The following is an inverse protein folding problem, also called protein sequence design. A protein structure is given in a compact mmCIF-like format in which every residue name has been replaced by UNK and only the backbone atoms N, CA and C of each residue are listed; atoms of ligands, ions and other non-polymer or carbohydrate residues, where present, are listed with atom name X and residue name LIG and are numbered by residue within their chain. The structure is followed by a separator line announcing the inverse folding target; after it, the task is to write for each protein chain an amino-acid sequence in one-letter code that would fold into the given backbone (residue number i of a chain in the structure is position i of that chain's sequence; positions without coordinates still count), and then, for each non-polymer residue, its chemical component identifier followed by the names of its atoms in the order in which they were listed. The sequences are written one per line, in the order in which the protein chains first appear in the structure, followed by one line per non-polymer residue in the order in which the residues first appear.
data_IF_466581128828
#
_entry.id   IF_466581128828
#
_cell.length_a   1.000
_cell.length_b   1.000
_cell.length_c   1.000
_cell.angle_alpha   90.00
_cell.angle_beta   90.00
_cell.angle_gamma   90.00
#
_symmetry.space_group_name_H-M   'P 1'
#
loop_
_entity.id
_entity.type
_entity.pdbx_description
1 polymer ?
2 polymer ?
3 polymer ?
4 non-polymer ?
5 water ?
#
loop_
_entity_poly.entity_id
_entity_poly.type
_entity_poly.pdbx_seq_one_letter_code
_entity_poly.pdbx_strand_id
2 'polydeoxyribonucleotide' '(DG)(DA)(DG)(DT)(DT)(DT)(DG)(DA)(DA)(DA)(DC)(DT)' ?
3 'polydeoxyribonucleotide' '(DC)(DA)(DG)(DT)(DT)(DT)(DC)(DA)(DA)(DA)(DC)(DT)(DC)' ?
#
# COMPACT_ATOMS: atom_id res chain seq x y z
N UNK A 11 5.98 -15.47 -6.54
CA UNK A 11 7.07 -15.52 -7.50
C UNK A 11 8.11 -16.57 -7.07
N UNK A 12 8.84 -16.31 -5.99
CA UNK A 12 9.86 -17.26 -5.54
C UNK A 12 9.23 -18.25 -4.55
N UNK A 13 9.59 -19.54 -4.66
CA UNK A 13 8.97 -20.61 -3.86
C UNK A 13 9.33 -20.55 -2.38
N UNK A 14 8.33 -20.68 -1.51
CA UNK A 14 8.56 -20.77 -0.07
C UNK A 14 8.91 -22.21 0.27
N UNK A 15 9.58 -22.43 1.40
CA UNK A 15 9.88 -23.81 1.83
C UNK A 15 9.42 -24.07 3.26
N UNK A 16 8.33 -23.43 3.66
CA UNK A 16 7.75 -23.59 4.99
C UNK A 16 7.41 -25.06 5.33
N UNK A 17 7.51 -25.43 6.60
CA UNK A 17 7.03 -26.73 7.03
C UNK A 17 6.10 -26.55 8.23
N UNK A 18 6.57 -25.73 9.15
CA UNK A 18 6.03 -25.69 10.47
C UNK A 18 4.84 -24.73 10.57
N UNK A 19 4.76 -23.76 9.67
CA UNK A 19 3.80 -22.67 9.79
C UNK A 19 2.54 -22.91 9.01
N UNK A 20 2.56 -23.92 8.16
CA UNK A 20 1.44 -24.24 7.26
C UNK A 20 1.26 -23.19 6.15
N UNK A 21 2.10 -22.16 6.16
CA UNK A 21 2.02 -21.02 5.23
C UNK A 21 0.81 -20.18 5.55
N UNK A 22 0.45 -20.16 6.84
CA UNK A 22 -0.68 -19.41 7.36
C UNK A 22 -0.23 -18.34 8.37
N UNK A 23 1.07 -18.08 8.34
CA UNK A 23 1.66 -17.05 9.15
C UNK A 23 2.57 -16.19 8.28
N UNK A 24 2.96 -15.03 8.77
CA UNK A 24 3.71 -14.05 8.00
C UNK A 24 5.16 -14.47 7.82
N UNK A 25 5.57 -15.52 8.54
CA UNK A 25 6.86 -16.15 8.30
C UNK A 25 6.88 -16.67 6.86
N UNK A 26 5.70 -16.92 6.29
CA UNK A 26 5.57 -17.39 4.92
C UNK A 26 5.38 -16.22 3.95
N UNK A 27 6.41 -15.95 3.15
CA UNK A 27 6.38 -14.81 2.26
C UNK A 27 5.26 -14.86 1.22
N UNK A 28 4.85 -16.07 0.83
CA UNK A 28 3.74 -16.24 -0.10
C UNK A 28 2.48 -15.69 0.53
N UNK A 29 2.24 -16.11 1.76
CA UNK A 29 1.05 -15.71 2.54
C UNK A 29 1.10 -14.23 2.94
N UNK A 30 2.31 -13.74 3.21
CA UNK A 30 2.52 -12.35 3.59
C UNK A 30 2.20 -11.41 2.42
N UNK A 31 2.39 -11.88 1.20
CA UNK A 31 2.09 -11.09 0.01
C UNK A 31 0.67 -11.29 -0.48
N UNK A 32 -0.14 -11.96 0.33
CA UNK A 32 -1.55 -12.18 0.02
C UNK A 32 -1.74 -13.08 -1.18
N UNK A 33 -0.83 -14.01 -1.39
CA UNK A 33 -0.98 -14.97 -2.47
C UNK A 33 -1.24 -16.40 -1.98
N UNK A 34 -1.94 -17.16 -2.81
CA UNK A 34 -1.87 -18.60 -2.69
C UNK A 34 -0.45 -19.03 -3.07
N UNK A 35 0.04 -20.08 -2.45
CA UNK A 35 1.29 -20.71 -2.87
C UNK A 35 1.14 -21.36 -4.25
N UNK A 36 2.15 -21.22 -5.11
CA UNK A 36 2.11 -21.84 -6.44
C UNK A 36 3.45 -22.46 -6.80
N UNK A 37 3.48 -23.79 -6.84
CA UNK A 37 4.68 -24.53 -7.22
C UNK A 37 5.74 -24.39 -6.12
N UNK A 38 5.28 -24.18 -4.89
CA UNK A 38 6.19 -24.03 -3.75
C UNK A 38 6.74 -25.35 -3.22
N UNK A 39 7.63 -25.25 -2.25
CA UNK A 39 8.27 -26.40 -1.64
C UNK A 39 7.86 -26.53 -0.17
N UNK A 40 6.77 -25.87 0.18
CA UNK A 40 6.25 -25.95 1.53
C UNK A 40 5.70 -27.33 1.88
N UNK A 41 5.64 -27.64 3.17
CA UNK A 41 5.00 -28.86 3.65
C UNK A 41 3.75 -28.57 4.46
N UNK A 42 2.71 -29.39 4.28
CA UNK A 42 1.44 -29.20 4.97
C UNK A 42 0.87 -27.82 4.72
N UNK A 43 0.90 -27.44 3.46
CA UNK A 43 0.45 -26.12 3.06
C UNK A 43 -1.04 -25.99 3.22
N UNK A 44 -1.49 -24.93 3.89
CA UNK A 44 -2.91 -24.62 3.95
C UNK A 44 -3.20 -23.37 3.15
N UNK A 45 -2.17 -22.83 2.50
CA UNK A 45 -2.32 -21.57 1.78
C UNK A 45 -2.84 -21.80 0.37
N UNK A 46 -4.03 -22.39 0.27
CA UNK A 46 -4.55 -22.86 -1.01
C UNK A 46 -6.07 -23.05 -0.98
N UNK A 47 -6.65 -23.38 -2.12
CA UNK A 47 -8.10 -23.49 -2.23
C UNK A 47 -8.67 -24.60 -1.33
N UNK A 48 -7.91 -25.67 -1.15
CA UNK A 48 -8.37 -26.82 -0.40
C UNK A 48 -8.47 -26.60 1.11
N UNK A 49 -7.96 -25.49 1.60
CA UNK A 49 -8.07 -25.21 3.03
C UNK A 49 -8.68 -23.89 3.36
N UNK A 50 -9.66 -23.49 2.55
CA UNK A 50 -10.28 -22.17 2.60
C UNK A 50 -10.79 -21.74 3.96
N UNK A 51 -11.44 -22.64 4.71
CA UNK A 51 -11.93 -22.26 6.05
C UNK A 51 -10.81 -21.92 7.02
N UNK A 52 -9.84 -22.82 7.11
CA UNK A 52 -8.73 -22.63 8.02
C UNK A 52 -7.84 -21.45 7.59
N UNK A 53 -7.76 -21.23 6.29
CA UNK A 53 -6.95 -20.15 5.75
C UNK A 53 -7.58 -18.82 6.12
N UNK A 54 -8.90 -18.75 6.02
CA UNK A 54 -9.63 -17.52 6.35
C UNK A 54 -9.43 -17.16 7.82
N UNK A 55 -9.43 -18.17 8.68
CA UNK A 55 -9.16 -17.99 10.11
C UNK A 55 -7.80 -17.38 10.38
N UNK A 56 -6.79 -17.89 9.70
CA UNK A 56 -5.43 -17.38 9.86
C UNK A 56 -5.35 -15.94 9.40
N UNK A 57 -6.09 -15.62 8.36
CA UNK A 57 -6.05 -14.28 7.81
C UNK A 57 -6.58 -13.25 8.82
N UNK A 58 -7.61 -13.60 9.58
CA UNK A 58 -8.21 -12.59 10.43
C UNK A 58 -7.44 -12.49 11.74
N UNK A 59 -6.88 -13.61 12.19
CA UNK A 59 -5.99 -13.63 13.36
C UNK A 59 -4.75 -12.83 13.06
N UNK A 60 -4.29 -12.95 11.82
CA UNK A 60 -3.12 -12.24 11.37
C UNK A 60 -3.45 -10.74 11.37
N UNK A 61 -4.67 -10.42 10.95
CA UNK A 61 -5.09 -9.04 10.76
C UNK A 61 -5.44 -8.29 12.06
N UNK A 62 -6.01 -8.96 13.05
CA UNK A 62 -6.35 -8.24 14.28
C UNK A 62 -5.10 -8.08 15.16
N UNK A 63 -4.03 -8.81 14.81
CA UNK A 63 -2.70 -8.56 15.39
C UNK A 63 -2.16 -7.25 14.85
N UNK A 64 -2.38 -7.01 13.56
CA UNK A 64 -1.98 -5.76 12.90
C UNK A 64 -2.83 -5.51 11.67
N UNK A 65 -3.73 -4.52 11.76
CA UNK A 65 -4.72 -4.24 10.71
C UNK A 65 -4.09 -3.86 9.37
N UNK A 66 -2.80 -3.56 9.40
CA UNK A 66 -2.08 -3.20 8.19
C UNK A 66 -1.29 -4.36 7.59
N UNK A 67 -1.61 -5.58 8.01
CA UNK A 67 -0.83 -6.74 7.59
C UNK A 67 -0.87 -6.93 6.08
N UNK A 68 -2.05 -6.83 5.49
CA UNK A 68 -2.21 -7.01 4.06
C UNK A 68 -2.58 -5.71 3.36
N UNK A 69 -1.97 -4.62 3.79
CA UNK A 69 -2.19 -3.32 3.18
C UNK A 69 -1.31 -3.30 1.94
N UNK A 70 -1.83 -2.76 0.81
CA UNK A 70 -1.16 -2.73 -0.49
C UNK A 70 0.33 -2.43 -0.42
N UNK A 71 1.12 -3.43 -0.82
CA UNK A 71 2.58 -3.37 -0.79
C UNK A 71 3.18 -4.49 -1.66
N UNK A 86 7.54 -1.01 9.19
CA UNK A 86 8.34 0.21 9.14
C UNK A 86 9.59 0.08 10.01
N UNK A 87 10.75 0.04 9.34
CA UNK A 87 12.06 -0.07 9.96
C UNK A 87 12.49 -1.42 10.53
N UNK A 88 13.80 -1.65 10.50
CA UNK A 88 14.44 -2.89 10.96
C UNK A 88 14.86 -2.79 12.43
N UNK A 89 15.27 -3.91 13.00
CA UNK A 89 15.79 -3.90 14.38
C UNK A 89 17.07 -4.72 14.47
N UNK A 90 17.82 -4.72 13.37
CA UNK A 90 19.01 -5.55 13.22
C UNK A 90 19.98 -5.28 14.34
N UNK A 91 20.65 -6.32 14.77
CA UNK A 91 21.66 -6.18 15.80
C UNK A 91 23.03 -6.51 15.28
N UNK A 92 23.11 -7.59 14.51
CA UNK A 92 24.39 -8.20 14.16
C UNK A 92 24.77 -8.06 12.68
N UNK A 93 23.81 -7.84 11.80
CA UNK A 93 24.14 -7.73 10.36
C UNK A 93 24.79 -6.42 9.93
N UNK A 94 24.60 -5.35 10.70
CA UNK A 94 25.14 -4.04 10.35
C UNK A 94 24.26 -3.37 9.30
N UNK A 95 23.20 -4.08 8.97
CA UNK A 95 22.25 -3.75 7.91
C UNK A 95 22.87 -3.73 6.52
N UNK A 96 23.89 -4.56 6.31
CA UNK A 96 24.48 -4.76 4.97
C UNK A 96 24.42 -6.23 4.55
N UNK A 97 23.45 -6.93 5.11
CA UNK A 97 23.16 -8.31 4.77
C UNK A 97 21.66 -8.42 4.59
N UNK A 98 21.22 -9.36 3.78
CA UNK A 98 19.81 -9.46 3.47
C UNK A 98 18.93 -9.97 4.62
N UNK A 99 19.52 -10.29 5.77
CA UNK A 99 18.73 -10.31 7.01
C UNK A 99 18.08 -8.97 7.34
N UNK A 100 18.69 -7.85 6.92
CA UNK A 100 18.07 -6.54 7.10
C UNK A 100 17.03 -6.32 6.01
N UNK A 101 15.81 -6.02 6.42
CA UNK A 101 14.73 -5.81 5.47
C UNK A 101 14.97 -4.51 4.68
N UNK A 102 15.64 -3.57 5.30
CA UNK A 102 16.01 -2.36 4.61
C UNK A 102 16.99 -2.69 3.49
N UNK A 103 18.08 -3.34 3.83
CA UNK A 103 19.09 -3.68 2.82
C UNK A 103 18.52 -4.57 1.72
N UNK A 104 17.69 -5.54 2.10
CA UNK A 104 17.07 -6.43 1.11
C UNK A 104 16.18 -5.64 0.15
N UNK A 105 15.55 -4.59 0.64
CA UNK A 105 14.70 -3.77 -0.22
C UNK A 105 15.56 -2.75 -0.99
N UNK A 106 16.88 -2.85 -0.79
CA UNK A 106 17.84 -2.01 -1.50
C UNK A 106 17.60 -0.52 -1.20
N UNK A 107 17.27 -0.23 0.06
CA UNK A 107 17.06 1.14 0.49
C UNK A 107 17.84 1.41 1.77
N UNK A 108 18.01 2.69 2.10
CA UNK A 108 18.70 3.10 3.31
C UNK A 108 17.83 2.94 4.55
N UNK A 109 18.46 2.68 5.70
CA UNK A 109 17.73 2.74 6.96
C UNK A 109 17.29 4.17 7.23
N UNK A 110 16.20 4.33 7.99
CA UNK A 110 15.74 5.66 8.35
C UNK A 110 15.61 5.81 9.85
N UNK A 111 15.09 6.97 10.27
CA UNK A 111 14.97 7.32 11.68
C UNK A 111 14.14 6.32 12.46
N UNK A 112 13.13 5.76 11.81
CA UNK A 112 12.24 4.78 12.44
C UNK A 112 12.91 3.42 12.73
N UNK A 113 13.98 3.10 11.99
CA UNK A 113 14.73 1.86 12.23
C UNK A 113 15.37 1.92 13.61
N UNK A 114 15.39 0.80 14.29
CA UNK A 114 15.98 0.74 15.61
C UNK A 114 17.23 -0.12 15.58
N UNK A 115 17.93 -0.08 14.44
CA UNK A 115 19.23 -0.73 14.22
C UNK A 115 20.23 -0.51 15.36
N UNK A 116 21.14 -1.45 15.50
CA UNK A 116 22.35 -1.25 16.27
C UNK A 116 23.56 -1.53 15.39
N UNK A 117 24.51 -0.59 15.33
CA UNK A 117 25.69 -0.77 14.52
C UNK A 117 25.37 -0.58 13.05
N UNK A 118 24.38 0.26 12.74
CA UNK A 118 23.97 0.41 11.34
C UNK A 118 25.03 1.09 10.45
N UNK A 119 25.36 0.36 9.39
CA UNK A 119 26.30 0.81 8.39
C UNK A 119 25.54 1.01 7.09
N UNK A 120 24.22 1.02 7.16
CA UNK A 120 23.43 1.14 5.92
C UNK A 120 22.81 2.52 5.89
N UNK A 121 23.68 3.50 5.67
CA UNK A 121 23.30 4.90 5.45
C UNK A 121 24.12 5.43 4.28
N UNK A 122 23.70 6.58 3.77
CA UNK A 122 24.21 7.16 2.53
C UNK A 122 25.74 7.31 2.51
N UNK A 123 26.30 7.84 3.60
CA UNK A 123 27.72 8.19 3.62
C UNK A 123 28.58 7.02 4.15
N UNK A 124 27.99 5.83 4.29
CA UNK A 124 28.70 4.68 4.83
C UNK A 124 29.73 4.16 3.82
N UNK A 125 30.99 4.04 4.25
CA UNK A 125 32.06 3.45 3.44
C UNK A 125 31.77 1.97 3.14
N UNK A 126 31.56 1.19 4.19
CA UNK A 126 31.34 -0.26 4.05
C UNK A 126 30.18 -0.50 3.10
N UNK A 127 29.17 0.34 3.17
CA UNK A 127 28.05 0.17 2.26
C UNK A 127 28.51 0.40 0.84
N UNK A 128 29.24 1.50 0.63
CA UNK A 128 29.78 1.84 -0.69
C UNK A 128 30.73 0.77 -1.22
N UNK A 129 31.60 0.24 -0.37
CA UNK A 129 32.49 -0.85 -0.76
C UNK A 129 31.69 -2.10 -1.17
N UNK A 130 30.72 -2.50 -0.35
CA UNK A 130 29.84 -3.62 -0.66
C UNK A 130 28.91 -3.32 -1.84
N UNK A 131 28.87 -2.08 -2.29
CA UNK A 131 28.08 -1.74 -3.47
C UNK A 131 28.87 -2.06 -4.75
N UNK A 132 30.19 -2.11 -4.63
CA UNK A 132 31.06 -2.51 -5.73
C UNK A 132 31.93 -3.73 -5.37
N UNK B 11 -11.07 8.89 7.10
CA UNK B 11 -11.72 7.64 6.70
C UNK B 11 -13.24 7.74 6.75
N UNK B 12 -13.82 8.37 5.73
CA UNK B 12 -15.27 8.54 5.63
C UNK B 12 -15.88 7.39 4.81
N UNK B 13 -17.09 6.93 5.19
CA UNK B 13 -17.69 5.78 4.52
C UNK B 13 -18.07 6.01 3.03
N UNK B 14 -17.71 5.05 2.19
CA UNK B 14 -18.03 5.06 0.77
C UNK B 14 -19.48 4.62 0.52
N UNK B 15 -20.05 5.01 -0.62
CA UNK B 15 -21.41 4.57 -0.99
C UNK B 15 -21.45 3.88 -2.35
N UNK B 16 -20.35 3.22 -2.68
CA UNK B 16 -20.21 2.52 -3.95
C UNK B 16 -21.32 1.48 -4.18
N UNK B 17 -21.63 1.28 -5.45
CA UNK B 17 -22.59 0.27 -5.86
C UNK B 17 -21.99 -0.66 -6.89
N UNK B 18 -21.37 -0.04 -7.87
CA UNK B 18 -21.04 -0.65 -9.13
C UNK B 18 -19.67 -1.32 -9.15
N UNK B 19 -18.77 -0.85 -8.29
CA UNK B 19 -17.36 -1.25 -8.35
C UNK B 19 -16.96 -2.38 -7.38
N UNK B 20 -17.86 -2.71 -6.46
CA UNK B 20 -17.61 -3.73 -5.43
C UNK B 20 -16.59 -3.22 -4.42
N UNK B 21 -16.17 -1.97 -4.63
CA UNK B 21 -15.14 -1.32 -3.84
C UNK B 21 -13.79 -1.98 -4.13
N UNK B 22 -13.67 -2.46 -5.36
CA UNK B 22 -12.45 -3.10 -5.84
C UNK B 22 -11.78 -2.31 -6.99
N UNK B 23 -12.22 -1.07 -7.15
CA UNK B 23 -11.65 -0.16 -8.13
C UNK B 23 -11.33 1.16 -7.41
N UNK B 24 -10.45 1.96 -8.00
CA UNK B 24 -9.90 3.13 -7.32
C UNK B 24 -10.91 4.25 -7.16
N UNK B 25 -12.07 4.11 -7.81
CA UNK B 25 -13.21 4.98 -7.55
C UNK B 25 -13.60 4.92 -6.07
N UNK B 26 -13.19 3.84 -5.40
CA UNK B 26 -13.51 3.65 -3.99
C UNK B 26 -12.41 4.19 -3.13
N UNK B 27 -12.68 5.30 -2.45
CA UNK B 27 -11.66 5.96 -1.65
C UNK B 27 -11.11 5.04 -0.55
N UNK B 28 -11.95 4.11 -0.07
CA UNK B 28 -11.50 3.12 0.91
C UNK B 28 -10.44 2.24 0.26
N UNK B 29 -10.79 1.70 -0.90
CA UNK B 29 -9.87 0.82 -1.61
C UNK B 29 -8.69 1.64 -2.12
N UNK B 30 -8.93 2.88 -2.48
CA UNK B 30 -7.84 3.69 -3.01
C UNK B 30 -6.78 3.95 -1.93
N UNK B 31 -7.21 4.02 -0.68
CA UNK B 31 -6.27 4.23 0.42
C UNK B 31 -5.77 2.92 0.99
N UNK B 32 -6.10 1.84 0.31
CA UNK B 32 -5.65 0.52 0.66
C UNK B 32 -6.18 -0.01 1.97
N UNK B 33 -7.39 0.43 2.35
CA UNK B 33 -8.04 -0.09 3.54
C UNK B 33 -9.23 -0.93 3.13
N UNK B 34 -9.58 -1.90 3.98
CA UNK B 34 -10.86 -2.57 3.92
C UNK B 34 -11.97 -1.57 4.18
N UNK B 35 -13.12 -1.76 3.56
CA UNK B 35 -14.28 -0.98 3.93
C UNK B 35 -14.69 -1.37 5.35
N UNK B 36 -15.00 -0.38 6.17
CA UNK B 36 -15.44 -0.59 7.55
C UNK B 36 -16.50 0.44 7.91
N UNK B 37 -17.72 -0.01 8.20
CA UNK B 37 -18.76 0.90 8.64
C UNK B 37 -19.25 1.77 7.49
N UNK B 38 -18.99 1.30 6.26
CA UNK B 38 -19.36 2.02 5.03
C UNK B 38 -20.81 1.81 4.60
N UNK B 39 -21.20 2.48 3.51
CA UNK B 39 -22.55 2.38 2.99
C UNK B 39 -22.62 1.78 1.57
N UNK B 40 -21.54 1.12 1.15
CA UNK B 40 -21.48 0.46 -0.15
C UNK B 40 -22.42 -0.74 -0.23
N UNK B 41 -22.84 -1.10 -1.44
CA UNK B 41 -23.60 -2.32 -1.65
C UNK B 41 -22.71 -3.27 -2.46
N UNK B 42 -22.89 -4.56 -2.21
CA UNK B 42 -22.11 -5.59 -2.88
C UNK B 42 -20.62 -5.38 -2.71
N UNK B 43 -20.22 -5.07 -1.47
CA UNK B 43 -18.83 -4.83 -1.14
C UNK B 43 -17.99 -6.11 -1.18
N UNK B 44 -16.87 -6.05 -1.89
CA UNK B 44 -15.90 -7.12 -1.86
C UNK B 44 -14.63 -6.65 -1.14
N UNK B 45 -14.65 -5.43 -0.60
CA UNK B 45 -13.46 -4.85 0.05
C UNK B 45 -13.42 -5.23 1.54
N UNK B 46 -13.33 -6.52 1.79
CA UNK B 46 -13.46 -7.08 3.14
C UNK B 46 -12.87 -8.47 3.20
N UNK B 47 -12.80 -9.05 4.39
CA UNK B 47 -12.21 -10.38 4.59
C UNK B 47 -12.97 -11.44 3.83
N UNK B 48 -14.27 -11.23 3.68
CA UNK B 48 -15.13 -12.26 3.14
C UNK B 48 -14.80 -12.45 1.69
N UNK B 49 -14.14 -11.45 1.12
CA UNK B 49 -13.70 -11.52 -0.26
C UNK B 49 -12.26 -11.12 -0.39
N UNK B 50 -11.47 -11.45 0.64
CA UNK B 50 -10.07 -11.07 0.69
C UNK B 50 -9.36 -11.53 -0.58
N UNK B 51 -9.77 -12.69 -1.08
CA UNK B 51 -9.15 -13.25 -2.26
C UNK B 51 -9.29 -12.37 -3.48
N UNK B 52 -10.52 -11.98 -3.77
CA UNK B 52 -10.84 -11.15 -4.91
C UNK B 52 -10.25 -9.76 -4.67
N UNK B 53 -10.14 -9.37 -3.42
CA UNK B 53 -9.56 -8.09 -3.09
C UNK B 53 -8.09 -7.98 -3.47
N UNK B 54 -7.32 -8.97 -3.05
CA UNK B 54 -5.88 -9.00 -3.34
C UNK B 54 -5.68 -9.10 -4.84
N UNK B 55 -6.56 -9.88 -5.48
CA UNK B 55 -6.60 -10.02 -6.93
C UNK B 55 -6.77 -8.64 -7.58
N UNK B 56 -7.75 -7.88 -7.09
CA UNK B 56 -7.99 -6.55 -7.61
C UNK B 56 -6.77 -5.68 -7.30
N UNK B 57 -6.19 -5.90 -6.14
CA UNK B 57 -5.05 -5.11 -5.72
C UNK B 57 -3.87 -5.28 -6.67
N UNK B 58 -3.69 -6.47 -7.24
CA UNK B 58 -2.49 -6.67 -8.04
C UNK B 58 -2.76 -6.19 -9.46
N UNK B 59 -3.99 -6.29 -9.92
CA UNK B 59 -4.29 -5.75 -11.23
C UNK B 59 -4.10 -4.22 -11.27
N UNK B 60 -4.51 -3.52 -10.22
CA UNK B 60 -4.39 -2.07 -10.15
C UNK B 60 -2.93 -1.67 -10.12
N UNK B 61 -2.14 -2.47 -9.41
CA UNK B 61 -0.75 -2.16 -9.15
C UNK B 61 0.07 -2.40 -10.41
N UNK B 62 -0.35 -3.38 -11.22
CA UNK B 62 0.40 -3.73 -12.40
C UNK B 62 0.20 -2.77 -13.56
N UNK B 63 -0.85 -1.96 -13.52
CA UNK B 63 -1.01 -0.88 -14.50
C UNK B 63 -0.01 0.23 -14.21
N UNK B 64 0.12 0.57 -12.93
CA UNK B 64 1.11 1.53 -12.46
C UNK B 64 1.34 1.30 -10.96
N UNK B 65 2.56 0.84 -10.61
CA UNK B 65 2.92 0.42 -9.24
C UNK B 65 2.77 1.54 -8.20
N UNK B 66 2.54 2.76 -8.66
CA UNK B 66 2.33 3.91 -7.79
C UNK B 66 0.84 4.09 -7.55
N UNK B 67 0.09 3.00 -7.75
CA UNK B 67 -1.37 3.00 -7.67
C UNK B 67 -1.87 3.41 -6.29
N UNK B 68 -1.17 2.94 -5.26
CA UNK B 68 -1.59 3.29 -3.90
C UNK B 68 -0.63 4.32 -3.28
N UNK B 69 -0.17 5.25 -4.11
CA UNK B 69 0.60 6.37 -3.60
C UNK B 69 -0.35 7.50 -3.23
N UNK B 70 -0.27 7.99 -1.99
CA UNK B 70 -1.08 9.11 -1.47
C UNK B 70 -1.09 10.33 -2.40
N UNK B 86 0.93 13.27 -11.54
CA UNK B 86 0.36 13.61 -10.25
C UNK B 86 -0.60 14.79 -10.43
N UNK B 87 -0.48 15.45 -11.57
CA UNK B 87 -1.27 16.63 -11.89
C UNK B 87 -2.76 16.42 -12.14
N UNK B 88 -3.54 17.49 -11.96
CA UNK B 88 -4.99 17.48 -12.18
C UNK B 88 -5.26 17.76 -13.66
N UNK B 89 -6.50 17.57 -14.10
CA UNK B 89 -6.88 17.90 -15.46
C UNK B 89 -8.18 18.64 -15.50
N UNK B 90 -8.42 19.44 -14.47
CA UNK B 90 -9.70 20.12 -14.32
C UNK B 90 -10.04 20.96 -15.52
N UNK B 91 -11.32 20.99 -15.87
CA UNK B 91 -11.81 21.83 -16.95
C UNK B 91 -12.81 22.88 -16.50
N UNK B 92 -13.78 22.49 -15.67
CA UNK B 92 -14.93 23.36 -15.43
C UNK B 92 -14.87 23.97 -14.05
N UNK B 93 -14.16 23.33 -13.14
CA UNK B 93 -14.03 23.92 -11.82
C UNK B 93 -12.98 25.02 -12.00
N UNK B 94 -12.49 25.61 -10.95
CA UNK B 94 -11.49 26.65 -11.18
C UNK B 94 -10.19 26.08 -10.70
N UNK B 95 -10.28 24.81 -10.31
CA UNK B 95 -9.33 24.14 -9.45
C UNK B 95 -9.52 24.88 -8.11
N UNK B 96 -10.74 25.38 -7.90
CA UNK B 96 -11.18 25.98 -6.62
C UNK B 96 -12.42 25.29 -6.02
N UNK B 97 -12.66 24.05 -6.42
CA UNK B 97 -13.73 23.24 -5.86
C UNK B 97 -13.14 21.91 -5.57
N UNK B 98 -13.70 21.17 -4.62
CA UNK B 98 -13.04 19.92 -4.25
C UNK B 98 -13.13 18.78 -5.28
N UNK B 99 -13.78 18.98 -6.43
CA UNK B 99 -13.51 18.13 -7.62
C UNK B 99 -12.06 18.21 -8.11
N UNK B 100 -11.39 19.35 -7.86
CA UNK B 100 -9.94 19.43 -8.12
C UNK B 100 -9.17 18.77 -6.98
N UNK B 101 -8.32 17.82 -7.33
CA UNK B 101 -7.55 17.09 -6.32
C UNK B 101 -6.46 17.97 -5.71
N UNK B 102 -5.95 18.93 -6.49
CA UNK B 102 -5.01 19.89 -5.94
C UNK B 102 -5.71 20.71 -4.88
N UNK B 103 -6.86 21.28 -5.23
CA UNK B 103 -7.60 22.08 -4.27
C UNK B 103 -8.04 21.29 -3.03
N UNK B 104 -8.49 20.04 -3.21
CA UNK B 104 -8.95 19.25 -2.07
C UNK B 104 -7.80 18.96 -1.09
N UNK B 105 -6.58 18.85 -1.61
CA UNK B 105 -5.42 18.62 -0.77
C UNK B 105 -4.87 19.91 -0.20
N UNK B 106 -5.55 21.01 -0.50
CA UNK B 106 -5.25 22.36 0.01
C UNK B 106 -3.85 22.87 -0.37
N UNK B 107 -3.45 22.63 -1.61
CA UNK B 107 -2.20 23.12 -2.17
C UNK B 107 -2.44 23.73 -3.54
N UNK B 108 -1.47 24.48 -4.08
CA UNK B 108 -1.56 25.08 -5.43
C UNK B 108 -1.32 24.06 -6.53
N UNK B 109 -1.93 24.28 -7.69
CA UNK B 109 -1.59 23.53 -8.90
C UNK B 109 -0.15 23.81 -9.28
N UNK B 110 0.48 22.84 -9.95
CA UNK B 110 1.86 23.04 -10.37
C UNK B 110 2.00 22.86 -11.88
N UNK B 111 3.24 22.94 -12.35
CA UNK B 111 3.57 22.84 -13.76
C UNK B 111 3.12 21.52 -14.39
N UNK B 112 3.16 20.46 -13.60
CA UNK B 112 2.72 19.14 -14.11
C UNK B 112 1.20 19.03 -14.35
N UNK B 113 0.40 19.90 -13.71
CA UNK B 113 -1.05 19.91 -13.95
C UNK B 113 -1.41 20.30 -15.37
N UNK B 114 -2.46 19.70 -15.91
CA UNK B 114 -2.96 20.09 -17.23
C UNK B 114 -4.34 20.77 -17.15
N UNK B 115 -4.55 21.52 -16.05
CA UNK B 115 -5.74 22.36 -15.84
C UNK B 115 -6.04 23.22 -17.06
N UNK B 116 -7.31 23.54 -17.25
CA UNK B 116 -7.68 24.61 -18.16
C UNK B 116 -8.48 25.60 -17.32
N UNK B 117 -8.09 26.86 -17.36
CA UNK B 117 -8.75 27.91 -16.60
C UNK B 117 -8.36 27.91 -15.14
N UNK B 118 -7.16 27.46 -14.82
CA UNK B 118 -6.75 27.36 -13.42
C UNK B 118 -6.60 28.71 -12.69
N UNK B 119 -7.34 28.80 -11.59
CA UNK B 119 -7.36 29.92 -10.66
C UNK B 119 -6.77 29.54 -9.31
N UNK B 120 -6.09 28.39 -9.27
CA UNK B 120 -5.47 27.89 -8.03
C UNK B 120 -3.97 27.97 -8.18
N UNK B 121 -3.49 29.21 -8.14
CA UNK B 121 -2.08 29.51 -8.11
C UNK B 121 -1.95 30.61 -7.06
N UNK B 122 -0.72 30.89 -6.62
CA UNK B 122 -0.50 31.78 -5.48
C UNK B 122 -1.12 33.17 -5.64
N UNK B 123 -0.93 33.79 -6.81
CA UNK B 123 -1.31 35.20 -6.96
C UNK B 123 -2.73 35.35 -7.44
N UNK B 124 -3.50 34.26 -7.41
CA UNK B 124 -4.89 34.33 -7.87
C UNK B 124 -5.79 35.10 -6.94
N UNK B 125 -6.48 36.10 -7.48
CA UNK B 125 -7.47 36.84 -6.68
C UNK B 125 -8.58 35.91 -6.22
N UNK B 126 -9.19 35.21 -7.17
CA UNK B 126 -10.31 34.35 -6.89
C UNK B 126 -9.94 33.34 -5.79
N UNK B 127 -8.71 32.81 -5.83
CA UNK B 127 -8.30 31.89 -4.80
C UNK B 127 -8.21 32.63 -3.47
N UNK B 128 -7.61 33.81 -3.51
CA UNK B 128 -7.47 34.63 -2.32
C UNK B 128 -8.84 34.95 -1.73
N UNK B 129 -9.82 35.23 -2.58
CA UNK B 129 -11.17 35.54 -2.10
C UNK B 129 -11.77 34.37 -1.33
N UNK B 130 -11.87 33.22 -1.96
CA UNK B 130 -12.40 32.04 -1.32
C UNK B 130 -11.68 31.62 -0.09
N UNK B 131 -10.58 32.25 0.21
CA UNK B 131 -9.74 31.87 1.33
C UNK B 131 -10.15 32.61 2.60
N UNK B 132 -10.83 33.74 2.44
CA UNK B 132 -11.36 34.50 3.57
C UNK B 132 -12.87 34.62 3.43
N UNK B 133 -13.58 33.50 3.57
CA UNK B 133 -15.02 33.46 3.35
C UNK B 133 -15.36 33.93 1.94
#
# INVERSE_FOLDING_TARGET
GEFSESASRPRKPCNCTKSLCLKLYCDCFANGEFCNNCNCTNCYNNLEHENERQKAIKACLDRNPEAFKPKIGKGKEGESDRRHSKGCNCKRSGCLKNYCECYEAKIMCSSICKCIGCKNFEESPERKTLMHLAD
GEFSESASRPRKPCNCTKSLCLKLYCDCFANGEFCNNCNCTNCYNNLEHENERQKAIKACLDRNPEAFKPKIGKGKEGESDRRHSKGCNCKRSGCLKNYCECYEAKIMCSSICKCIGCKNFEESPERKTLMHLAD
#
